data_IF_025069327303
#
_entry.id   IF_025069327303
#
_cell.length_a   1.000
_cell.length_b   1.000
_cell.length_c   1.000
_cell.angle_alpha   90.00
_cell.angle_beta   90.00
_cell.angle_gamma   90.00
#
_symmetry.space_group_name_H-M   'P 1'
#
loop_
_entity.id
_entity.type
_entity.pdbx_description
1 polymer ?
#
# COMPACT_ATOMS: atom_id res chain seq x y z
N UNK A 1 -0.10 -4.91 -15.83
CA UNK A 1 -0.94 -4.16 -14.49
C UNK A 1 -1.65 -4.95 -13.86
N UNK A 2 -1.53 -4.79 -12.02
CA UNK A 2 -2.08 -4.89 -10.99
C UNK A 2 -2.99 -3.55 -10.04
N UNK A 3 -3.86 -4.25 -10.22
CA UNK A 3 -5.06 -3.39 -9.24
C UNK A 3 -4.98 -3.76 -7.61
N UNK A 4 -5.13 -2.96 -6.54
CA UNK A 4 -5.64 -3.45 -5.17
C UNK A 4 -6.73 -2.63 -4.71
N UNK A 5 -7.55 -3.04 -4.57
CA UNK A 5 -8.67 -1.75 -3.59
C UNK A 5 -9.24 -2.42 -2.53
N UNK A 6 -9.79 -1.98 -1.36
CA UNK A 6 -10.81 -2.02 -0.46
C UNK A 6 -9.92 -1.57 1.05
N UNK A 7 -10.23 -2.64 2.13
CA UNK A 7 -10.51 -2.29 3.74
C UNK A 7 -9.89 -3.67 4.01
N UNK A 8 -9.27 -2.54 4.72
CA UNK A 8 -8.19 -3.87 6.27
C UNK A 8 -8.08 -3.12 7.31
N UNK A 9 -9.53 -3.94 8.28
CA UNK A 9 -10.09 -3.84 9.65
C UNK A 9 -8.79 -4.86 10.50
N UNK A 10 -8.26 -4.19 11.13
CA UNK A 10 -7.28 -4.59 12.13
C UNK A 10 -7.55 -3.68 13.58
N UNK A 11 -6.87 -4.61 14.14
CA UNK A 11 -7.59 -4.25 16.06
C UNK A 11 -7.43 -2.61 16.65
N UNK A 12 -6.51 -1.90 16.02
CA UNK A 12 -6.46 -0.65 16.33
C UNK A 12 -5.96 0.12 15.41
N UNK A 13 -6.37 -0.01 14.27
CA UNK A 13 -6.26 0.55 12.63
C UNK A 13 -7.64 0.42 11.59
N UNK A 14 -8.13 1.13 11.10
CA UNK A 14 -8.67 0.84 9.87
C UNK A 14 -7.93 1.64 8.65
N UNK A 15 -8.05 0.81 7.73
CA UNK A 15 -7.24 1.69 6.38
C UNK A 15 -8.26 1.57 4.97
N UNK A 16 -8.72 1.71 4.38
CA UNK A 16 -9.24 1.69 3.13
C UNK A 16 -8.46 2.68 1.92
N UNK A 17 -8.15 1.95 1.03
CA UNK A 17 -7.11 2.12 -0.05
C UNK A 17 -7.48 1.98 -1.54
N UNK A 18 -6.68 2.47 -2.64
CA UNK A 18 -6.49 2.10 -3.98
C UNK A 18 -5.87 2.11 -4.54
N UNK A 19 -4.84 1.24 -4.86
CA UNK A 19 -3.37 0.91 -5.55
C UNK A 19 -3.27 0.37 -6.97
N UNK A 20 -3.08 1.31 -7.93
CA UNK A 20 -2.61 0.61 -9.21
C UNK A 20 -0.75 0.52 -9.40
N UNK A 21 -0.83 -0.70 -9.89
CA UNK A 21 1.04 -1.07 -10.00
C UNK A 21 1.04 -1.85 -11.35
N UNK A 22 2.18 -1.21 -12.23
CA UNK A 22 2.73 -1.74 -13.43
C UNK A 22 4.22 -1.78 -13.20
N UNK A 23 4.94 -2.68 -14.61
CA UNK A 23 6.28 -2.58 -14.88
C UNK A 23 5.90 -2.14 -16.41
N UNK A 24 6.14 -0.67 -16.99
CA UNK A 24 6.37 -0.28 -18.38
C UNK A 24 7.97 0.03 -18.93
N UNK A 25 8.36 -0.46 -19.84
CA UNK A 25 9.55 0.15 -20.22
C UNK A 25 10.95 -0.47 -18.94
N UNK A 26 10.11 -1.61 -18.37
CA UNK A 26 10.87 -1.97 -17.31
C UNK A 26 10.87 -1.49 -16.01
N UNK A 27 10.57 -0.17 -16.07
CA UNK A 27 10.61 0.81 -15.06
C UNK A 27 8.93 0.91 -13.92
N UNK A 28 8.96 0.77 -12.94
CA UNK A 28 7.81 0.86 -12.25
C UNK A 28 6.81 1.83 -12.05
N UNK A 29 5.40 1.19 -12.67
CA UNK A 29 4.54 3.04 -12.97
C UNK A 29 3.20 2.31 -11.57
N UNK A 30 2.25 3.39 -11.71
CA UNK A 30 1.27 3.57 -11.11
C UNK A 30 0.83 4.63 -9.72
N UNK A 31 0.13 4.45 -8.77
CA UNK A 31 -0.36 5.33 -7.66
C UNK A 31 -0.86 4.48 -6.75
N UNK A 32 -0.65 4.68 -5.71
CA UNK A 32 -1.25 4.46 -3.97
C UNK A 32 -2.06 5.86 -3.55
N UNK A 33 -3.33 5.51 -3.43
CA UNK A 33 -4.10 6.65 -2.37
C UNK A 33 -5.36 6.10 -1.11
N UNK A 34 -4.87 6.43 0.08
CA UNK A 34 -6.27 6.03 0.89
C UNK A 34 -5.99 6.62 2.20
N UNK A 35 -7.15 5.88 3.16
CA UNK A 35 -7.15 6.86 4.54
C UNK A 35 -6.84 5.93 5.38
N UNK A 36 -5.87 6.13 6.51
CA UNK A 36 -5.93 4.98 7.65
C UNK A 36 -6.29 6.22 8.29
N UNK A 37 -7.16 5.45 9.54
CA UNK A 37 -7.56 5.44 10.95
C UNK A 37 -6.65 4.85 11.94
N UNK A 38 -5.87 5.00 13.17
CA UNK A 38 -5.14 4.25 13.87
C UNK A 38 -5.30 5.24 15.48
N UNK A 39 -5.08 3.99 16.18
CA UNK A 39 -5.09 4.71 17.63
C UNK A 39 -3.25 4.35 18.27
N UNK A 40 -3.37 5.54 18.42
CA UNK A 40 -1.70 5.48 19.26
C UNK A 40 -1.74 6.33 20.24
N UNK A 41 -1.45 5.67 21.38
CA UNK A 41 -1.28 6.02 22.97
C UNK A 41 -2.70 6.75 23.30
N UNK A 42 -3.80 5.90 23.07
CA UNK A 42 -5.26 5.91 23.88
C UNK A 42 -5.47 7.37 23.06
N UNK A 43 -5.36 7.13 21.63
CA UNK A 43 -5.19 8.64 20.99
C UNK A 43 -6.54 8.35 19.71
N UNK A 44 -7.14 8.63 18.86
CA UNK A 44 -7.76 8.67 17.65
C UNK A 44 -6.70 9.32 16.55
N UNK A 45 -5.95 8.83 15.41
CA UNK A 45 -5.48 9.86 14.37
C UNK A 45 -5.92 8.69 13.12
N UNK A 46 -6.51 9.89 12.25
CA UNK A 46 -7.08 10.24 10.82
C UNK A 46 -5.42 10.61 10.10
N UNK A 47 -5.30 9.94 8.90
CA UNK A 47 -4.21 9.91 7.99
C UNK A 47 -4.70 9.57 6.79
N UNK A 48 -4.57 10.55 5.92
CA UNK A 48 -4.21 10.59 4.32
C UNK A 48 -3.06 10.41 4.38
N UNK A 49 -3.06 9.15 3.24
CA UNK A 49 -1.88 8.73 2.00
C UNK A 49 -1.89 9.16 0.79
N UNK A 50 -0.79 9.60 0.26
CA UNK A 50 -0.21 9.39 -1.43
C UNK A 50 0.64 9.07 -2.04
N UNK A 51 1.08 8.41 -2.86
CA UNK A 51 2.42 8.12 -3.47
C UNK A 51 2.12 7.96 -5.19
N UNK A 52 3.03 8.42 -6.23
CA UNK A 52 2.83 8.20 -7.22
C UNK A 52 4.40 7.52 -7.57
N UNK A 53 4.61 6.92 -9.00
CA UNK A 53 5.31 6.04 -9.15
C UNK A 53 6.28 5.20 -8.11
N UNK A 54 5.93 3.82 -7.85
CA UNK A 54 6.27 2.61 -7.16
C UNK A 54 8.04 2.87 -7.44
N UNK A 55 8.29 2.83 -6.57
CA UNK A 55 10.29 2.09 -6.50
C UNK A 55 10.49 0.29 -7.07
N UNK A 56 9.17 -0.17 -6.84
CA UNK A 56 9.19 -1.46 -6.77
C UNK A 56 8.01 -1.84 -7.17
N UNK A 57 7.74 -2.80 -7.98
CA UNK A 57 6.71 -4.25 -8.29
C UNK A 57 6.81 -5.17 -8.68
N UNK A 58 6.37 -5.95 -7.70
CA UNK A 58 6.52 -7.40 -7.98
C UNK A 58 5.02 -7.76 -7.85
N UNK A 59 4.78 -8.81 -8.83
CA UNK A 59 3.77 -9.23 -9.14
C UNK A 59 3.65 -11.11 -9.72
N UNK A 60 2.85 -11.66 -9.05
CA UNK A 60 2.73 -12.98 -9.23
C UNK A 60 1.29 -13.42 -9.82
N UNK A 61 0.81 -14.50 -10.93
CA UNK A 61 -0.72 -14.79 -11.83
C UNK A 61 -0.61 -16.10 -10.76
N UNK A 62 -1.84 -16.83 -11.30
CA UNK A 62 -2.25 -17.63 -11.54
C UNK A 62 -3.08 -18.17 -10.38
N UNK A 63 -3.46 -19.28 -9.65
CA UNK A 63 -4.42 -19.86 -8.82
C UNK A 63 -4.41 -18.68 -7.43
N UNK A 64 -3.03 -18.69 -6.96
CA UNK A 64 -2.72 -17.81 -6.00
C UNK A 64 -2.00 -16.76 -7.05
N UNK A 65 -2.55 -15.83 -6.62
CA UNK A 65 -2.16 -14.20 -7.16
C UNK A 65 -1.55 -13.57 -5.63
N UNK A 66 -0.42 -12.34 -6.10
CA UNK A 66 0.30 -11.87 -4.80
C UNK A 66 0.57 -10.49 -5.86
N UNK A 67 0.77 -9.51 -5.29
CA UNK A 67 1.39 -7.98 -5.22
C UNK A 67 1.80 -7.32 -4.36
N UNK A 68 3.36 -7.26 -4.46
CA UNK A 68 4.12 -6.35 -3.72
C UNK A 68 4.58 -4.94 -4.39
N UNK A 69 3.94 -3.71 -3.37
CA UNK A 69 4.34 -2.59 -4.28
C UNK A 69 5.30 -1.44 -3.28
N UNK A 70 6.05 -0.84 -3.40
CA UNK A 70 6.81 -0.19 -2.72
C UNK A 70 7.20 1.14 -3.21
N UNK A 71 6.31 2.29 -2.62
CA UNK A 71 6.42 3.97 -2.87
C UNK A 71 7.52 4.33 -2.00
N UNK A 72 8.74 4.75 -2.31
CA UNK A 72 9.50 6.26 -1.49
C UNK A 72 9.08 6.89 -2.11
N UNK A 73 9.29 8.17 -1.01
CA UNK A 73 8.69 9.76 -1.33
C UNK A 73 7.65 9.87 -1.56
N UNK A 74 6.48 9.39 -0.22
CA UNK A 74 4.84 9.19 -0.24
C UNK A 74 4.71 10.39 0.73
N UNK A 75 3.43 11.05 0.42
CA UNK A 75 2.84 11.99 1.15
C UNK A 75 2.19 11.70 2.42
N UNK A 76 2.01 11.99 3.70
CA UNK A 76 1.02 11.32 4.45
C UNK A 76 0.72 12.68 5.36
N UNK A 77 -0.64 12.72 5.07
CA UNK A 77 -1.31 14.04 5.95
C UNK A 77 -1.72 13.40 7.19
N UNK A 78 -1.73 13.99 8.74
CA UNK A 78 -2.59 13.84 9.90
C UNK A 78 -3.24 14.85 9.53
N UNK A 79 -4.47 14.66 9.46
CA UNK A 79 -6.14 15.24 9.11
C UNK A 79 -6.06 15.82 10.98
N UNK A 80 -6.28 15.36 11.63
CA UNK A 80 -6.38 15.92 13.15
C UNK A 80 -5.23 16.73 13.80
N UNK A 81 -4.19 16.78 13.08
CA UNK A 81 -3.18 17.86 13.34
C UNK A 81 -3.17 18.71 12.39
N UNK A 82 -3.16 18.37 11.01
CA UNK A 82 -2.58 19.07 10.31
C UNK A 82 -1.77 19.40 9.14
N UNK A 83 -0.87 18.43 10.09
CA UNK A 83 0.70 18.03 9.79
C UNK A 83 0.85 17.21 8.41
N UNK A 84 1.76 17.06 7.97
CA UNK A 84 2.35 16.69 6.34
C UNK A 84 3.79 16.23 6.87
N UNK A 85 3.90 14.11 6.54
CA UNK A 85 5.13 14.04 6.66
C UNK A 85 5.38 13.63 4.97
N UNK A 86 6.55 14.19 4.83
CA UNK A 86 7.22 14.02 3.22
C UNK A 86 8.34 13.35 3.67
N UNK A 87 8.65 12.57 2.28
CA UNK A 87 9.44 11.27 2.34
C UNK A 87 9.40 10.09 3.08
N UNK A 88 8.03 9.68 3.05
CA UNK A 88 7.30 7.88 3.65
C UNK A 88 7.49 7.70 2.92
N UNK A 89 7.72 5.93 3.45
CA UNK A 89 7.95 4.62 2.16
C UNK A 89 6.36 3.60 2.86
N UNK A 90 5.76 3.66 1.47
CA UNK A 90 4.68 2.72 1.66
C UNK A 90 4.77 1.16 1.19
N UNK A 91 4.66 0.35 1.67
CA UNK A 91 4.52 -0.61 1.59
C UNK A 91 2.99 -1.32 1.32
N UNK A 92 3.26 -2.14 0.01
CA UNK A 92 1.71 -2.73 0.04
C UNK A 92 2.06 -4.15 -0.30
N UNK A 93 1.43 -5.07 0.74
CA UNK A 93 1.77 -6.77 0.10
C UNK A 93 0.12 -7.12 -0.13
N UNK A 94 -0.60 -7.47 -0.88
CA UNK A 94 -1.60 -8.14 -1.01
C UNK A 94 -1.49 -9.52 -1.46
N UNK A 95 -1.98 -10.78 -1.18
CA UNK A 95 -2.10 -11.93 -1.69
C UNK A 95 -3.48 -12.40 -1.26
N UNK A 96 -4.34 -12.82 -2.73
CA UNK A 96 -5.57 -13.81 -2.73
C UNK A 96 -4.71 -15.08 -2.73
N UNK A 97 -5.35 -16.07 -2.22
CA UNK A 97 -5.35 -17.59 -2.27
C UNK A 97 -6.00 -17.91 -3.37
N UNK A 98 -6.33 -19.32 -3.34
CA UNK A 98 -7.05 -20.09 -4.22
C UNK A 98 -8.19 -20.10 -3.64
N UNK A 99 -8.88 -20.12 -2.66
CA UNK A 99 -9.74 -20.17 -2.02
C UNK A 99 -10.71 -18.66 -2.12
N UNK A 100 -9.97 -17.57 -2.76
CA UNK A 100 -10.18 -16.41 -2.94
C UNK A 100 -10.36 -15.40 -1.85
N UNK A 101 -9.43 -15.63 -0.79
CA UNK A 101 -9.38 -14.49 0.57
C UNK A 101 -8.27 -14.19 0.13
N UNK A 102 -8.87 -13.03 0.19
CA UNK A 102 -7.25 -11.72 0.10
C UNK A 102 -7.05 -11.37 1.59
N UNK A 103 -5.78 -11.35 1.63
CA UNK A 103 -4.79 -10.74 2.55
C UNK A 103 -4.12 -9.82 1.99
N UNK A 104 -3.82 -8.77 2.87
CA UNK A 104 -3.11 -7.44 2.61
C UNK A 104 -2.26 -7.02 3.82
N UNK A 105 -1.48 -6.56 3.83
CA UNK A 105 -0.78 -5.77 4.59
C UNK A 105 -0.55 -4.38 4.41
N UNK A 106 -0.61 -3.31 4.90
CA UNK A 106 -0.45 -1.63 3.94
C UNK A 106 0.49 -1.04 5.41
N UNK A 107 1.84 -0.94 5.37
CA UNK A 107 2.89 -0.28 6.07
C UNK A 107 3.17 0.66 5.63
N UNK A 108 3.13 2.20 6.28
CA UNK A 108 4.03 3.43 6.19
C UNK A 108 5.10 3.38 7.34
N UNK A 109 6.07 4.03 6.87
CA UNK A 109 6.97 4.45 7.43
C UNK A 109 7.54 5.61 7.70
N UNK A 110 7.29 6.36 8.72
CA UNK A 110 7.55 8.08 8.53
C UNK A 110 8.76 8.36 9.25
N UNK A 111 9.76 9.29 8.31
CA UNK A 111 10.82 9.45 9.63
C UNK A 111 10.48 10.27 10.41
N UNK A 112 11.21 9.89 11.40
CA UNK A 112 11.17 11.16 13.08
C UNK A 112 10.13 10.40 13.71
N UNK A 113 8.77 9.77 13.33
CA UNK A 113 7.66 9.22 13.73
C UNK A 113 7.80 7.69 14.01
N UNK A 114 6.34 7.77 14.28
CA UNK A 114 5.67 6.03 14.68
C UNK A 114 5.20 5.51 13.02
N UNK A 115 5.17 4.25 12.72
CA UNK A 115 5.50 3.68 11.71
C UNK A 115 3.53 3.27 11.90
N UNK A 116 2.98 3.46 10.56
CA UNK A 116 1.57 2.81 10.89
C UNK A 116 1.52 2.10 10.14
N UNK A 117 0.66 0.87 10.53
CA UNK A 117 0.47 -0.67 9.59
C UNK A 117 -0.72 -1.12 10.27
N UNK A 118 -1.30 -1.33 9.27
CA UNK A 118 -3.19 -2.29 8.76
C UNK A 118 -2.83 -3.57 8.34
N UNK A 119 -2.95 -4.95 8.85
CA UNK A 119 -2.67 -6.20 8.38
C UNK A 119 -3.48 -6.92 8.82
N UNK A 120 -4.35 -7.64 7.52
CA UNK A 120 -5.92 -8.53 7.45
C UNK A 120 -6.68 -8.99 6.56
N UNK A 121 -7.37 -9.63 6.66
CA UNK A 121 -8.25 -9.90 5.21
C UNK A 121 -8.72 -8.56 4.69
N UNK A 122 -8.88 -8.33 3.58
CA UNK A 122 -9.70 -7.27 2.73
C UNK A 122 -10.70 -7.57 2.87
N UNK A 123 -11.45 -6.70 3.25
CA UNK A 123 -13.26 -6.70 3.38
C UNK A 123 -13.52 -5.77 2.12
N UNK A 124 -14.63 -6.36 1.18
CA UNK A 124 -14.89 -5.76 -0.06
C UNK A 124 -13.79 -5.40 -0.79
N UNK A 125 -12.69 -6.23 -1.28
CA UNK A 125 -11.35 -5.81 -1.69
C UNK A 125 -11.19 -6.46 -2.59
N UNK A 126 -10.60 -5.98 -3.85
CA UNK A 126 -10.43 -6.63 -4.99
C UNK A 126 -8.60 -6.53 -5.29
N UNK A 127 -8.07 -7.56 -6.00
CA UNK A 127 -6.95 -7.71 -6.40
C UNK A 127 -6.81 -7.91 -7.38
N UNK A 128 -6.44 -7.31 -8.55
CA UNK A 128 -6.33 -7.93 -9.86
C UNK A 128 -5.07 -7.70 -10.51
N UNK A 129 -4.79 -8.79 -10.91
CA UNK A 129 -3.10 -8.84 -11.43
C UNK A 129 -3.11 -9.88 -13.15
N UNK A 130 -2.86 -8.94 -14.28
CA UNK A 130 -3.23 -9.36 -15.32
C UNK A 130 -1.80 -9.80 -15.84
N UNK A 131 -0.90 -9.88 -15.62
CA UNK A 131 0.31 -10.47 -15.79
C UNK A 131 1.59 -10.07 -14.72
N UNK A 132 2.17 -11.07 -14.30
CA UNK A 132 3.26 -11.44 -13.51
C UNK A 132 4.25 -10.54 -14.21
N UNK A 133 5.13 -9.79 -13.47
CA UNK A 133 5.89 -8.57 -13.24
C UNK A 133 6.38 -8.44 -12.61
N UNK A 134 7.78 -8.05 -12.83
CA UNK A 134 8.94 -7.73 -11.69
C UNK A 134 10.09 -6.48 -12.41
N UNK A 135 9.98 -5.42 -11.23
CA UNK A 135 10.84 -4.12 -11.87
C UNK A 135 10.95 -2.81 -10.49
N UNK A 136 12.04 -2.78 -10.12
CA UNK A 136 12.54 -1.47 -9.69
C UNK A 136 12.88 -0.64 -10.50
N UNK A 137 12.66 0.53 -10.06
CA UNK A 137 13.07 1.71 -9.98
C UNK A 137 15.04 1.79 -9.95
N UNK A 138 15.73 1.55 -10.87
CA UNK A 138 16.92 2.17 -10.99
C UNK A 138 17.29 3.47 -10.46
N UNK A 139 17.50 3.49 -9.36
CA UNK A 139 18.08 4.48 -8.89
C UNK A 139 20.26 4.70 -9.35
N UNK A 140 20.11 5.15 -10.40
CA UNK A 140 21.53 5.44 -10.76
C UNK A 140 22.15 6.21 -9.25
N UNK A 141 23.02 5.70 -8.82
CA UNK A 141 23.72 6.07 -7.98
C UNK A 141 24.82 7.09 -8.46
#
# INVERSE_FOLDING_TARGET
MAVVEGRIDARNAETTFRATADCSNNEPTGSIFGCLEAEINDRDFRYVFKADRPSRVVTTTGRTRSVTVVYRNATVTNITSRFSVFNATITLVARRSSSGVINATLTIRRPGRVTLRASGRLQNGVIIVNRAVSCNLLLNS
#
